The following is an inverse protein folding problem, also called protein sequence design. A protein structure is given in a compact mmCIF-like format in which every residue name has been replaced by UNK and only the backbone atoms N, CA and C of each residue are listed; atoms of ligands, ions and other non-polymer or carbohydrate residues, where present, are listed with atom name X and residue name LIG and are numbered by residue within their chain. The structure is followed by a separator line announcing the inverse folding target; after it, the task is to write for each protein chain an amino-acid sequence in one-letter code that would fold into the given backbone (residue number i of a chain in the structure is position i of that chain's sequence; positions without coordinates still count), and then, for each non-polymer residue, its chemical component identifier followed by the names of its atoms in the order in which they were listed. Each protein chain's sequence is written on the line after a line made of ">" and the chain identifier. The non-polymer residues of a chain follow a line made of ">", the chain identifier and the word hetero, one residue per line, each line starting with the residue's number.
data_IF_462134866679
#
_entry.id   IF_462134866679
#
_cell.length_a   1.000
_cell.length_b   1.000
_cell.length_c   1.000
_cell.angle_alpha   90.00
_cell.angle_beta   90.00
_cell.angle_gamma   90.00
#
_symmetry.space_group_name_H-M   'P 1'
#
loop_
_entity.id
_entity.type
_entity.pdbx_description
1 polymer ?
#
# COMPACT_ATOMS: atom_id res chain seq x y z
N UNK A 1 -29.64 0.58 4.22
CA UNK A 1 -28.38 1.05 3.72
C UNK A 1 -27.02 1.40 4.99
N UNK A 2 -26.36 1.32 4.89
CA UNK A 2 -25.38 1.62 6.31
C UNK A 2 -25.33 3.27 6.03
N UNK A 3 -25.47 4.16 6.70
CA UNK A 3 -25.30 5.48 6.63
C UNK A 3 -24.54 6.01 6.21
N UNK A 4 -23.24 5.26 5.99
CA UNK A 4 -22.06 5.96 5.24
C UNK A 4 -21.65 5.57 4.00
N UNK A 5 -22.58 4.76 3.16
CA UNK A 5 -22.42 3.96 1.85
C UNK A 5 -23.14 5.63 0.73
N UNK A 6 -22.52 6.25 -0.26
CA UNK A 6 -23.27 6.51 -1.16
C UNK A 6 -23.80 6.01 -2.35
N UNK A 7 -23.07 4.51 -2.89
CA UNK A 7 -23.25 3.96 -3.77
C UNK A 7 -23.32 2.47 -3.56
N UNK A 8 -24.44 1.67 -4.19
CA UNK A 8 -24.12 0.32 -4.15
C UNK A 8 -24.17 -0.07 -5.72
N UNK A 9 -23.43 -1.34 -5.92
CA UNK A 9 -23.38 -1.90 -7.35
C UNK A 9 -23.26 -3.26 -6.83
N UNK A 10 -24.35 -4.26 -7.39
CA UNK A 10 -24.89 -5.21 -6.64
C UNK A 10 -24.11 -6.72 -8.27
N UNK A 11 -24.23 -5.82 -9.45
CA UNK A 11 -23.89 -6.93 -10.56
C UNK A 11 -22.91 -6.46 -11.26
N UNK A 12 -21.76 -6.84 -10.67
CA UNK A 12 -20.17 -6.84 -10.77
C UNK A 12 -19.99 -8.27 -12.10
N UNK A 13 -19.61 -7.57 -13.17
CA UNK A 13 -19.47 -8.62 -14.21
C UNK A 13 -18.52 -9.53 -13.53
N UNK A 14 -18.57 -11.13 -14.02
CA UNK A 14 -17.72 -11.82 -13.44
C UNK A 14 -17.63 -13.65 -14.57
N UNK A 15 -16.69 -14.08 -14.89
CA UNK A 15 -16.68 -15.46 -15.59
C UNK A 15 -17.99 -16.52 -14.38
N UNK A 16 -18.89 -17.02 -15.62
CA UNK A 16 -19.63 -18.03 -15.27
C UNK A 16 -19.41 -19.47 -14.19
N UNK A 17 -17.89 -19.38 -14.20
CA UNK A 17 -17.82 -20.40 -13.19
C UNK A 17 -16.79 -20.02 -11.73
N UNK A 18 -17.27 -18.38 -11.41
CA UNK A 18 -16.65 -18.05 -10.59
C UNK A 18 -17.80 -17.41 -9.78
N UNK A 19 -17.49 -18.73 -8.06
CA UNK A 19 -18.58 -18.71 -7.39
C UNK A 19 -18.73 -17.62 -6.40
N UNK A 20 -17.62 -16.42 -6.21
CA UNK A 20 -17.50 -16.00 -5.36
C UNK A 20 -18.52 -14.68 -5.97
N UNK A 21 -19.48 -14.45 -4.49
CA UNK A 21 -20.57 -13.17 -4.33
C UNK A 21 -18.77 -11.68 -4.23
N UNK A 22 -19.89 -10.59 -5.24
CA UNK A 22 -18.85 -9.56 -5.56
C UNK A 22 -20.27 -8.69 -5.05
N UNK A 23 -19.57 -7.17 -4.53
CA UNK A 23 -20.53 -6.25 -4.06
C UNK A 23 -19.10 -4.96 -4.45
N UNK A 24 -19.86 -3.86 -5.43
CA UNK A 24 -18.98 -2.53 -5.47
C UNK A 24 -19.82 -1.43 -4.39
N UNK A 25 -19.28 -0.93 -3.70
CA UNK A 25 -19.58 0.14 -2.82
C UNK A 25 -18.74 1.74 -3.46
N UNK A 26 -19.50 2.79 -3.28
CA UNK A 26 -19.33 4.07 -3.41
C UNK A 26 -19.41 4.87 -1.51
N UNK A 27 -18.19 5.41 -1.01
CA UNK A 27 -18.46 5.67 0.71
C UNK A 27 -18.97 7.38 0.03
N UNK A 28 -19.55 8.14 1.66
CA UNK A 28 -19.47 9.17 1.32
C UNK A 28 -18.29 9.93 1.03
N UNK A 29 -17.35 9.48 1.57
CA UNK A 29 -16.09 10.37 1.58
C UNK A 29 -15.07 9.90 -0.02
N UNK A 30 -15.92 9.13 -1.07
CA UNK A 30 -15.32 9.31 -1.81
C UNK A 30 -14.77 7.33 -2.01
N UNK A 31 -14.42 7.09 -1.10
CA UNK A 31 -13.44 5.62 -1.01
C UNK A 31 -15.00 4.62 -2.06
N UNK A 32 -13.89 4.14 -2.93
CA UNK A 32 -14.70 3.01 -4.06
C UNK A 32 -13.58 1.63 -3.62
N UNK A 33 -14.73 1.08 -3.22
CA UNK A 33 -14.74 -0.27 -2.75
C UNK A 33 -15.08 -1.60 -3.45
N UNK A 34 -14.63 -2.34 -3.56
CA UNK A 34 -15.01 -4.21 -3.65
C UNK A 34 -14.76 -5.25 -2.94
N UNK A 35 -16.36 -5.41 -2.64
CA UNK A 35 -16.28 -6.45 -1.67
C UNK A 35 -16.47 -8.10 -2.66
N UNK A 36 -15.60 -9.05 -1.94
CA UNK A 36 -15.47 -10.72 -2.11
C UNK A 36 -15.96 -11.26 -0.86
N UNK A 37 -16.85 -11.91 -1.20
CA UNK A 37 -17.31 -13.22 -0.36
C UNK A 37 -16.50 -14.52 -0.82
N UNK A 38 -16.05 -15.00 -0.45
CA UNK A 38 -15.62 -16.72 -0.50
C UNK A 38 -16.37 -17.34 0.55
N UNK A 39 -16.38 -18.35 0.17
CA UNK A 39 -17.33 -19.12 1.95
C UNK A 39 -16.34 -20.25 1.97
N UNK A 40 -15.46 -20.54 1.16
CA UNK A 40 -14.10 -21.89 0.67
C UNK A 40 -13.18 -21.39 0.71
N UNK A 41 -13.07 -20.19 1.36
CA UNK A 41 -11.65 -19.43 1.41
C UNK A 41 -10.88 -19.40 3.09
N UNK A 42 -9.44 -20.32 2.94
CA UNK A 42 -9.31 -20.43 3.91
C UNK A 42 -7.90 -19.01 4.58
N UNK A 43 -8.31 -18.15 3.55
CA UNK A 43 -7.44 -17.00 4.14
C UNK A 43 -8.32 -15.35 3.56
N UNK A 44 -8.93 -14.59 4.13
CA UNK A 44 -9.30 -13.71 3.72
C UNK A 44 -8.27 -12.11 3.80
N UNK A 45 -8.30 -11.49 2.44
CA UNK A 45 -7.35 -10.21 1.77
C UNK A 45 -7.71 -9.55 1.91
N UNK A 46 -7.15 -8.30 2.62
CA UNK A 46 -7.40 -6.95 1.83
C UNK A 46 -6.66 -6.06 1.44
N UNK A 47 -6.62 -5.32 0.28
CA UNK A 47 -5.77 -4.38 -0.45
C UNK A 47 -5.76 -2.65 -0.34
N UNK A 48 -5.49 -1.59 -0.23
CA UNK A 48 -6.22 0.22 -0.21
C UNK A 48 -4.96 0.36 -1.49
N UNK A 49 -5.54 1.10 -2.32
CA UNK A 49 -4.40 1.90 -3.23
C UNK A 49 -4.98 3.18 -3.59
N UNK A 50 -3.51 3.95 -2.98
CA UNK A 50 -3.60 5.50 -3.07
C UNK A 50 -3.14 5.92 -4.59
N UNK A 51 -4.07 6.63 -5.02
CA UNK A 51 -3.91 6.95 -6.70
C UNK A 51 -2.62 8.24 -6.43
N UNK A 52 -1.48 7.88 -6.17
CA UNK A 52 -0.54 8.75 -5.73
C UNK A 52 0.81 7.98 -6.21
N UNK A 53 2.02 7.90 -6.39
CA UNK A 53 3.05 7.18 -6.86
C UNK A 53 4.27 8.32 -6.92
N UNK A 54 5.64 7.76 -7.41
CA UNK A 54 6.40 8.64 -7.51
C UNK A 54 6.70 9.87 -8.69
N UNK A 55 5.56 9.80 -9.66
CA UNK A 55 5.48 10.87 -10.17
C UNK A 55 4.75 12.24 -9.63
N UNK A 56 3.97 12.09 -8.67
CA UNK A 56 3.31 13.40 -7.96
C UNK A 56 4.62 13.53 -6.52
N UNK A 57 5.87 12.71 -6.64
CA UNK A 57 6.80 13.40 -5.75
C UNK A 57 7.33 14.90 -6.32
N UNK A 58 7.93 15.67 -5.18
CA UNK A 58 8.56 16.89 -5.07
C UNK A 58 9.84 16.72 -5.57
N UNK A 59 10.40 17.64 -6.96
CA UNK A 59 11.32 17.63 -7.32
C UNK A 59 12.60 17.67 -6.27
N UNK A 60 12.36 18.47 -5.33
CA UNK A 60 13.68 18.28 -4.31
C UNK A 60 13.50 17.22 -3.22
N UNK A 61 12.75 16.39 -3.46
CA UNK A 61 12.64 15.15 -2.26
C UNK A 61 12.17 13.71 -3.26
N UNK A 62 13.24 13.40 -4.32
CA UNK A 62 12.70 11.80 -4.92
C UNK A 62 13.00 10.77 -4.05
N UNK A 63 11.68 9.70 -4.31
CA UNK A 63 11.80 8.46 -3.31
C UNK A 63 10.81 9.11 -2.22
N UNK A 64 9.92 9.90 -1.58
CA UNK A 64 9.55 10.53 -0.84
C UNK A 64 8.24 9.57 -0.95
N UNK A 65 7.44 9.11 -1.79
CA UNK A 65 6.40 8.32 -2.08
C UNK A 65 6.40 6.84 -1.78
N UNK A 66 7.48 6.03 -1.46
CA UNK A 66 8.23 4.75 -1.28
C UNK A 66 8.21 5.02 -0.01
N UNK A 67 9.09 6.56 0.48
CA UNK A 67 9.67 6.30 2.00
C UNK A 67 8.25 6.89 2.44
N UNK A 68 7.47 7.65 2.28
CA UNK A 68 6.12 7.21 3.12
C UNK A 68 5.64 6.20 3.00
N UNK A 69 5.12 5.28 2.20
CA UNK A 69 5.01 3.73 2.13
C UNK A 69 5.39 3.03 3.25
N UNK A 70 6.78 3.10 3.47
CA UNK A 70 7.21 2.49 4.87
C UNK A 70 6.82 2.70 5.82
N UNK A 71 6.66 4.29 5.98
CA UNK A 71 6.52 4.89 7.18
C UNK A 71 5.01 4.56 7.76
N UNK A 72 4.34 4.66 6.86
CA UNK A 72 2.87 3.96 7.19
C UNK A 72 2.62 2.79 7.93
N UNK A 73 3.67 2.04 8.07
CA UNK A 73 3.38 0.73 9.20
C UNK A 73 4.49 1.15 10.23
N UNK A 74 5.08 2.06 10.47
CA UNK A 74 5.56 2.24 11.53
C UNK A 74 5.06 2.93 12.92
N UNK A 75 3.83 2.67 12.97
CA UNK A 75 2.65 2.95 14.23
C UNK A 75 1.73 3.91 14.14
N UNK A 76 0.55 4.28 14.55
CA UNK A 76 -0.33 5.04 14.50
C UNK A 76 -0.69 5.21 15.49
N UNK A 77 -1.58 6.30 15.73
CA UNK A 77 -1.97 6.87 17.07
C UNK A 77 -2.67 5.45 17.66
N UNK A 78 -3.50 4.85 17.15
CA UNK A 78 -4.31 3.63 17.78
C UNK A 78 -3.74 2.55 17.86
N UNK A 79 -2.16 2.57 17.44
CA UNK A 79 -1.52 1.37 17.70
C UNK A 79 -0.36 1.97 17.77
N UNK A 80 0.33 2.29 18.59
CA UNK A 80 1.57 3.49 18.30
C UNK A 80 2.55 2.73 18.50
N UNK A 81 2.66 1.21 18.84
CA UNK A 81 4.13 0.36 18.76
C UNK A 81 4.10 -0.16 17.03
N UNK A 82 5.59 0.27 17.30
CA UNK A 82 6.49 -0.29 15.78
C UNK A 82 6.26 -1.60 15.17
N UNK A 83 5.80 -2.13 14.59
CA UNK A 83 5.86 -3.78 13.83
C UNK A 83 4.76 -4.44 14.72
N UNK A 84 3.92 -3.45 15.22
CA UNK A 84 2.29 -4.20 15.79
C UNK A 84 1.47 -4.35 14.81
N UNK A 85 1.45 -4.58 13.90
CA UNK A 85 0.67 -4.67 12.63
C UNK A 85 1.55 -6.00 12.57
N UNK A 86 2.56 -6.22 11.63
CA UNK A 86 3.38 -7.40 11.14
C UNK A 86 3.36 -8.46 11.97
N UNK A 87 3.40 -8.40 13.74
CA UNK A 87 3.45 -8.79 14.43
C UNK A 87 2.50 -10.09 14.98
N UNK A 88 1.08 -8.96 14.58
CA UNK A 88 -0.15 -9.57 14.68
C UNK A 88 -0.04 -10.07 13.90
N UNK A 89 -0.39 -9.84 11.97
CA UNK A 89 -0.28 -10.98 11.38
C UNK A 89 0.49 -12.11 11.33
N UNK A 90 1.47 -12.14 11.93
CA UNK A 90 2.73 -13.57 12.18
C UNK A 90 1.86 -14.17 13.04
N UNK A 91 1.57 -13.81 14.21
CA UNK A 91 0.73 -14.89 14.79
C UNK A 91 -0.72 -15.53 14.90
N UNK A 92 -1.16 -14.78 13.49
CA UNK A 92 -2.27 -14.86 12.77
C UNK A 92 -2.76 -15.63 11.47
N UNK A 93 -1.33 -15.88 11.50
CA UNK A 93 -0.70 -16.65 9.56
C UNK A 93 -0.77 -15.89 8.48
N UNK A 94 -0.89 -14.34 9.06
CA UNK A 94 -1.08 -13.48 7.96
C UNK A 94 0.44 -13.17 7.40
N UNK A 95 0.15 -12.17 6.28
CA UNK A 95 1.91 -11.85 5.36
C UNK A 95 1.57 -10.46 5.41
N UNK A 96 2.11 -9.08 5.27
CA UNK A 96 2.14 -7.62 4.63
C UNK A 96 2.61 -7.60 4.24
N UNK A 97 2.61 -6.88 2.78
CA UNK A 97 3.60 -6.30 1.72
C UNK A 97 2.46 -4.89 1.42
N UNK A 98 3.58 -4.15 0.55
CA UNK A 98 3.26 -3.10 -0.08
C UNK A 98 4.39 -2.43 -1.34
N UNK A 99 3.93 -1.65 -2.50
CA UNK A 99 4.72 -1.54 -2.98
C UNK A 99 4.52 0.40 -3.63
N UNK A 100 5.44 1.00 -4.19
CA UNK A 100 5.14 2.61 -4.88
C UNK A 100 5.72 2.39 -6.04
N UNK A 101 4.52 2.50 -7.19
CA UNK A 101 4.55 2.33 -8.44
C UNK A 101 4.70 4.11 -8.94
N UNK A 102 4.69 4.17 -10.51
CA UNK A 102 4.99 5.73 -11.20
C UNK A 102 3.39 6.46 -10.25
N UNK A 103 2.55 5.99 -10.10
CA UNK A 103 0.78 6.62 -10.50
C UNK A 103 -0.20 6.16 -9.05
N UNK A 104 0.46 4.82 -8.42
CA UNK A 104 0.27 4.67 -7.40
C UNK A 104 0.80 4.08 -6.47
N UNK A 105 0.27 3.98 -4.80
CA UNK A 105 0.76 2.98 -3.79
C UNK A 105 -0.41 2.36 -3.60
N UNK A 106 -0.11 0.95 -3.25
CA UNK A 106 -0.73 -0.15 -2.85
C UNK A 106 -0.12 -1.48 -1.42
N UNK A 107 -0.88 -0.92 -0.70
CA UNK A 107 -1.04 -1.87 0.68
C UNK A 107 -1.66 -2.86 0.97
N UNK A 108 -1.12 -4.18 0.98
CA UNK A 108 -2.11 -5.37 1.48
C UNK A 108 -1.60 -6.38 1.97
N UNK A 109 -3.09 -7.07 2.40
CA UNK A 109 -2.36 -7.88 3.65
C UNK A 109 -3.53 -9.51 3.37
N UNK A 110 -2.90 -10.18 3.72
CA UNK A 110 -3.30 -11.79 3.60
C UNK A 110 -3.87 -12.53 5.48
N UNK A 111 -5.03 -12.45 5.62
CA UNK A 111 -4.72 -13.28 7.24
C UNK A 111 -5.51 -14.49 7.32
N UNK A 112 -5.67 -15.14 8.30
CA UNK A 112 -6.69 -16.10 8.91
C UNK A 112 -8.27 -15.66 8.62
N UNK A 113 -9.21 -15.98 8.10
CA UNK A 113 -10.63 -14.99 8.15
C UNK A 113 -10.80 -14.70 9.60
N UNK A 114 -11.05 -15.63 10.61
CA UNK A 114 -11.41 -14.97 11.60
C UNK A 114 -10.56 -13.78 12.33
N UNK A 115 -9.45 -13.83 11.73
CA UNK A 115 -8.41 -11.91 12.12
C UNK A 115 -8.76 -11.33 11.22
N UNK A 116 -9.74 -11.09 10.25
CA UNK A 116 -10.21 -10.22 9.32
C UNK A 116 -10.24 -8.99 9.79
N UNK A 117 -10.74 -8.71 10.57
CA UNK A 117 -12.02 -7.85 11.29
C UNK A 117 -10.79 -6.94 11.86
N UNK A 118 -10.13 -7.52 12.84
CA UNK A 118 -9.11 -6.92 13.79
C UNK A 118 -7.89 -6.53 13.06
N UNK A 119 -7.68 -7.02 11.81
CA UNK A 119 -6.25 -6.68 10.88
C UNK A 119 -6.68 -5.37 10.14
N UNK A 120 -8.69 -5.69 9.34
CA UNK A 120 -8.67 -4.11 9.09
C UNK A 120 -8.97 -2.90 9.87
N UNK A 121 -9.10 -2.98 11.39
CA UNK A 121 -9.12 -2.13 11.90
C UNK A 121 -7.28 -1.56 12.21
N UNK A 122 -6.41 -2.10 12.16
CA UNK A 122 -5.22 -1.48 12.16
C UNK A 122 -4.93 -1.45 11.17
N UNK A 123 -5.04 -2.03 9.64
CA UNK A 123 -4.67 -1.66 8.41
C UNK A 123 -5.34 -0.08 8.17
N UNK A 124 -6.40 -0.25 8.54
CA UNK A 124 -7.71 1.52 8.21
C UNK A 124 -5.83 2.43 9.12
N UNK A 125 -6.11 1.87 9.86
CA UNK A 125 -4.84 3.58 10.70
C UNK A 125 -3.92 3.92 9.57
N UNK A 126 -3.54 3.20 9.28
CA UNK A 126 -2.19 3.86 8.47
C UNK A 126 -2.55 4.94 7.54
N UNK A 127 -3.86 5.15 7.08
CA UNK A 127 -4.50 6.07 6.13
C UNK A 127 -5.53 7.16 7.03
N UNK A 128 -5.21 6.93 8.08
CA UNK A 128 -6.01 7.85 9.42
C UNK A 128 -4.98 9.05 10.29
N UNK A 129 -4.58 8.28 11.23
CA UNK A 129 -3.35 8.70 11.97
C UNK A 129 -1.90 8.15 11.73
N UNK A 130 -1.18 7.63 10.97
CA UNK A 130 0.35 7.38 11.08
C UNK A 130 1.41 8.35 11.91
N UNK A 131 1.73 7.81 12.58
CA UNK A 131 3.11 8.48 13.82
C UNK A 131 3.80 9.64 13.26
N UNK A 132 4.95 9.33 11.94
CA UNK A 132 6.20 9.68 11.76
C UNK A 132 7.06 10.07 12.52
N UNK A 133 7.21 8.60 13.45
CA UNK A 133 8.38 9.94 14.56
C UNK A 133 9.48 9.48 13.88
N UNK A 134 10.34 10.75 14.82
CA UNK A 134 11.59 10.70 14.11
C UNK A 134 12.61 9.48 14.29
N UNK A 135 12.60 9.09 15.23
CA UNK A 135 13.42 7.61 15.04
C UNK A 135 13.05 6.36 14.24
N UNK A 136 11.44 6.66 13.82
CA UNK A 136 11.26 5.72 12.66
C UNK A 136 11.56 6.54 11.64
N UNK A 137 11.63 7.69 11.49
CA UNK A 137 11.78 8.19 9.55
C UNK A 137 13.59 8.02 9.86
N UNK A 138 14.11 8.52 10.96
CA UNK A 138 16.07 7.96 11.15
C UNK A 138 16.06 6.21 10.66
N UNK A 139 15.78 5.68 11.18
CA UNK A 139 15.92 4.21 10.49
C UNK A 139 15.37 3.99 9.39
N UNK A 140 14.49 4.32 8.99
CA UNK A 140 13.95 3.84 7.44
C UNK A 140 14.67 4.85 6.37
N UNK A 141 15.38 5.16 6.55
CA UNK A 141 16.34 6.01 5.64
C UNK A 141 17.18 4.87 5.21
N UNK A 142 17.54 4.66 6.33
CA UNK A 142 18.64 3.31 5.76
C UNK A 142 18.25 2.38 5.23
N UNK A 143 17.17 1.89 5.75
CA UNK A 143 16.33 0.38 4.79
C UNK A 143 16.49 0.54 3.17
N UNK A 144 15.80 1.86 3.16
CA UNK A 144 15.69 2.83 1.76
C UNK A 144 16.73 2.76 1.18
N UNK A 145 18.10 3.13 1.65
CA UNK A 145 19.30 3.35 1.10
C UNK A 145 19.49 1.89 1.11
N UNK A 146 19.34 0.98 1.82
CA UNK A 146 19.85 -0.57 1.47
C UNK A 146 19.20 -1.28 0.52
N UNK A 147 18.27 -0.84 0.15
CA UNK A 147 17.12 -1.54 -0.64
C UNK A 147 17.78 -1.02 -2.35
N UNK A 148 18.10 0.52 -2.07
CA UNK A 148 18.64 1.07 -2.92
C UNK A 148 19.99 0.51 -3.76
N UNK A 149 20.92 0.82 -2.83
CA UNK A 149 22.03 -0.50 -3.02
C UNK A 149 22.04 -1.71 -4.12
N UNK A 150 21.20 -2.61 -2.69
CA UNK A 150 20.48 -3.66 -3.92
C UNK A 150 20.35 -3.74 -4.92
N UNK A 151 19.46 -2.89 -5.30
CA UNK A 151 19.20 -2.47 -6.65
C UNK A 151 20.11 -2.37 -7.56
N UNK A 152 21.42 -1.85 -7.43
CA UNK A 152 22.35 -1.08 -7.98
C UNK A 152 22.67 -2.06 -9.40
N UNK A 153 23.08 -3.33 -8.69
CA UNK A 153 23.25 -4.26 -9.82
C UNK A 153 22.40 -4.87 -10.37
N UNK A 154 21.17 -4.59 -10.61
CA UNK A 154 20.27 -5.47 -10.83
C UNK A 154 19.97 -4.89 -12.39
N UNK A 155 19.76 -5.47 -13.49
CA UNK A 155 19.56 -4.88 -14.97
C UNK A 155 18.37 -4.50 -14.71
N UNK A 156 17.12 -4.96 -14.71
CA UNK A 156 15.62 -4.35 -14.56
C UNK A 156 15.68 -2.98 -13.88
N UNK A 157 16.69 -2.63 -12.84
CA UNK A 157 16.78 -1.68 -12.24
C UNK A 157 17.32 -0.49 -13.07
N UNK A 158 18.86 -0.88 -13.85
CA UNK A 158 19.31 -0.22 -14.04
C UNK A 158 18.99 0.48 -15.62
N UNK A 159 17.64 -0.76 -16.26
CA UNK A 159 17.05 -0.66 -17.29
C UNK A 159 15.73 0.43 -17.26
N UNK A 160 15.18 0.61 -16.31
CA UNK A 160 14.01 1.49 -15.98
C UNK A 160 14.67 2.57 -15.63
N UNK A 161 15.57 2.69 -14.84
CA UNK A 161 16.09 4.29 -14.70
C UNK A 161 16.67 4.48 -15.56
N UNK A 162 17.51 4.06 -16.80
CA UNK A 162 17.80 4.24 -18.08
C UNK A 162 17.04 5.22 -18.94
N UNK A 163 15.56 4.05 -18.83
CA UNK A 163 14.67 4.88 -19.41
C UNK A 163 13.92 6.09 -19.07
N UNK A 164 13.86 6.00 -18.03
CA UNK A 164 13.24 7.45 -16.73
C UNK A 164 13.95 8.42 -17.32
N UNK A 165 15.45 8.71 -17.19
CA UNK A 165 16.45 9.01 -17.72
C UNK A 165 16.73 10.21 -19.39
N UNK A 166 16.02 8.82 -20.04
CA UNK A 166 15.84 9.30 -21.48
C UNK A 166 14.91 10.10 -21.79
N UNK A 167 13.92 10.58 -20.49
CA UNK A 167 13.06 11.00 -21.14
C UNK A 167 13.15 12.78 -21.07
N UNK A 168 12.13 13.81 -20.94
CA UNK A 168 12.22 15.32 -20.98
C UNK A 168 12.61 15.44 -19.56
N UNK A 169 13.96 15.97 -18.98
CA UNK A 169 14.16 16.47 -18.07
C UNK A 169 13.20 17.39 -16.67
N UNK A 170 12.17 18.00 -17.40
CA UNK A 170 11.58 18.62 -16.83
C UNK A 170 9.91 17.76 -16.08
N UNK A 171 9.88 16.47 -17.26
CA UNK A 171 8.92 15.67 -16.78
C UNK A 171 9.30 14.80 -15.50
N UNK A 172 7.98 14.44 -14.80
CA UNK A 172 8.18 13.72 -13.23
C UNK A 172 8.51 12.21 -14.00
N UNK A 173 8.86 11.78 -14.89
CA UNK A 173 9.33 10.48 -15.19
C UNK A 173 10.56 10.51 -15.18
N UNK A 174 11.06 11.70 -15.25
CA UNK A 174 13.15 12.05 -15.42
C UNK A 174 13.17 11.27 -13.62
N UNK A 175 12.34 11.70 -12.61
CA UNK A 175 13.02 10.98 -10.87
C UNK A 175 13.38 10.19 -10.99
N UNK A 176 13.91 9.92 -9.74
CA UNK A 176 14.08 8.95 -9.31
C UNK A 176 13.66 8.46 -8.45
N UNK A 177 12.98 7.59 -8.59
CA UNK A 177 11.43 6.67 -7.60
C UNK A 177 11.55 6.17 -6.56
N UNK A 178 13.10 5.73 -6.08
CA UNK A 178 13.50 4.58 -5.06
C UNK A 178 14.04 5.57 -3.87
N UNK A 179 14.37 6.30 -4.22
CA UNK A 179 15.10 7.41 -2.86
C UNK A 179 16.66 7.14 -2.58
N UNK A 180 17.11 7.80 -1.67
CA UNK A 180 18.60 7.67 -0.87
C UNK A 180 19.06 8.44 -0.50
N UNK A 181 19.91 8.02 0.42
CA UNK A 181 20.54 9.10 1.53
C UNK A 181 21.34 10.25 0.66
#
# INVERSE_FOLDING_TARGET
>A
MSDNVKRCINNIEKPINDSRIYRGLVLKNGLTTLLISDLDTEQSVASLVVAVGSLSEPKYLPGLAHFCEHLLSMGTKKYPEENEFTRFLDQNNGTYNAYTSTDHTNHFFSINTESLKPSLDRFAQFFIEPLFTMDAIKREINVINSEHENNIANDRWRLAQLESNSADPNHSFYQFATGKL
#
